data_IF_563524045659
#
_entry.id   IF_563524045659
#
_cell.length_a   1.000
_cell.length_b   1.000
_cell.length_c   1.000
_cell.angle_alpha   90.00
_cell.angle_beta   90.00
_cell.angle_gamma   90.00
#
_symmetry.space_group_name_H-M   'P 1'
#
loop_
_entity.id
_entity.type
_entity.pdbx_description
1 polymer ?
#
# COMPACT_ATOMS: atom_id res chain seq x y z
N UNK A 1 -1.23 33.66 -16.35
CA UNK A 1 -0.91 32.57 -16.26
C UNK A 1 0.67 32.75 -15.58
N UNK A 2 0.18 31.98 -14.07
CA UNK A 2 1.63 32.04 -13.47
C UNK A 2 2.15 30.89 -13.62
N UNK A 3 3.58 29.98 -13.85
CA UNK A 3 3.92 29.13 -13.71
C UNK A 3 3.89 28.24 -12.44
N UNK A 4 3.17 27.13 -12.90
CA UNK A 4 3.36 25.99 -11.42
C UNK A 4 4.58 25.64 -10.87
N UNK A 5 5.19 26.14 -9.90
CA UNK A 5 6.59 25.29 -9.84
C UNK A 5 7.01 24.10 -10.11
N UNK A 6 8.11 23.65 -10.64
CA UNK A 6 8.06 22.36 -11.48
C UNK A 6 7.88 21.27 -10.74
N UNK A 7 7.82 21.24 -9.19
CA UNK A 7 7.28 20.18 -8.13
C UNK A 7 5.99 19.81 -8.26
N UNK A 8 5.21 20.41 -8.33
CA UNK A 8 4.36 20.61 -8.84
C UNK A 8 3.42 20.13 -10.25
N UNK A 9 4.39 20.30 -11.47
CA UNK A 9 4.33 19.82 -12.71
C UNK A 9 4.99 18.04 -12.92
N UNK A 10 5.80 17.92 -11.75
CA UNK A 10 6.70 16.42 -11.86
C UNK A 10 5.54 15.73 -10.70
N UNK A 11 4.82 16.13 -9.48
CA UNK A 11 3.67 15.62 -9.07
C UNK A 11 2.76 15.37 -9.89
N UNK A 12 1.81 16.00 -10.76
CA UNK A 12 0.76 16.20 -11.85
C UNK A 12 1.48 15.22 -12.49
N UNK A 13 2.50 14.82 -12.81
CA UNK A 13 3.12 14.00 -14.24
C UNK A 13 3.15 12.68 -13.58
N UNK A 14 2.78 12.86 -12.11
CA UNK A 14 3.29 11.36 -11.40
C UNK A 14 1.65 10.91 -11.49
N UNK A 15 0.76 11.57 -11.08
CA UNK A 15 -0.60 11.42 -11.32
C UNK A 15 -1.44 11.88 -13.06
N UNK A 16 -0.42 11.69 -13.58
CA UNK A 16 -1.25 11.92 -14.92
C UNK A 16 -1.59 10.50 -15.36
N UNK A 17 -2.69 10.93 -15.98
CA UNK A 17 -3.40 9.98 -16.76
C UNK A 17 -2.88 8.79 -17.98
N UNK A 18 -2.23 7.67 -17.29
CA UNK A 18 -1.54 7.05 -18.49
C UNK A 18 -2.23 6.51 -19.43
N UNK A 19 -1.80 6.80 -20.86
CA UNK A 19 -2.46 6.63 -22.27
C UNK A 19 -3.66 5.57 -22.18
N UNK A 20 -4.62 6.26 -22.37
CA UNK A 20 -5.68 5.64 -22.57
C UNK A 20 -6.96 5.99 -22.26
N UNK A 21 -8.53 5.10 -22.47
CA UNK A 21 -9.81 5.94 -22.25
C UNK A 21 -10.10 6.89 -21.43
N UNK A 22 -10.23 8.17 -20.99
CA UNK A 22 -10.86 9.41 -19.90
C UNK A 22 -12.12 8.72 -20.11
N UNK A 23 -12.35 8.66 -18.56
CA UNK A 23 -13.12 8.62 -17.59
C UNK A 23 -14.33 10.19 -17.57
N UNK A 24 -15.77 10.06 -17.94
CA UNK A 24 -16.28 11.03 -17.06
C UNK A 24 -16.86 10.85 -16.16
N UNK A 25 -17.13 12.46 -15.37
CA UNK A 25 -17.41 12.87 -14.29
C UNK A 25 -18.45 11.67 -13.22
N UNK A 26 -19.15 11.43 -14.29
CA UNK A 26 -20.62 10.35 -13.68
C UNK A 26 -19.94 9.27 -13.63
N UNK A 27 -19.01 8.27 -14.33
CA UNK A 27 -18.49 7.16 -14.36
C UNK A 27 -17.30 7.17 -13.08
N UNK A 28 -16.10 8.11 -13.00
CA UNK A 28 -15.80 8.60 -12.05
C UNK A 28 -16.25 8.69 -10.61
N UNK A 29 -16.89 8.55 -10.47
CA UNK A 29 -18.29 9.25 -9.11
C UNK A 29 -19.08 7.58 -8.69
N UNK A 30 -19.43 6.83 -10.08
CA UNK A 30 -19.67 5.50 -9.69
C UNK A 30 -18.80 4.63 -9.28
N UNK A 31 -17.21 4.89 -10.00
CA UNK A 31 -16.51 3.62 -9.34
C UNK A 31 -16.24 4.45 -8.17
N UNK A 32 -16.14 5.19 -7.65
CA UNK A 32 -15.56 5.76 -6.32
C UNK A 32 -16.46 4.70 -5.59
N UNK A 33 -17.60 4.78 -6.01
CA UNK A 33 -18.79 4.74 -4.46
C UNK A 33 -18.81 2.98 -4.35
N UNK A 34 -18.55 2.62 -5.84
CA UNK A 34 -18.13 0.78 -5.28
C UNK A 34 -16.81 0.56 -5.35
N UNK A 35 -16.03 1.32 -4.96
CA UNK A 35 -15.07 0.81 -4.24
C UNK A 35 -15.32 1.35 -2.78
N UNK A 36 -15.61 2.28 -2.60
CA UNK A 36 -15.70 2.84 -1.48
C UNK A 36 -17.24 1.34 -0.67
N UNK A 37 -18.44 0.71 -1.22
CA UNK A 37 -18.97 0.05 -0.84
C UNK A 37 -18.43 -1.23 -0.84
N UNK A 38 -17.22 -1.73 -1.30
CA UNK A 38 -16.16 -2.70 -1.19
C UNK A 38 -15.12 -2.73 -0.24
N UNK A 39 -14.92 -1.79 0.00
CA UNK A 39 -14.18 -0.88 0.85
C UNK A 39 -14.47 -1.25 2.76
N UNK A 40 -15.98 -1.11 2.66
CA UNK A 40 -17.04 -0.94 4.03
C UNK A 40 -17.56 -2.56 4.02
N UNK A 41 -17.49 -3.44 3.32
CA UNK A 41 -17.79 -4.62 3.10
C UNK A 41 -16.05 -5.13 3.90
N UNK A 42 -15.12 -5.15 3.20
CA UNK A 42 -14.30 -5.29 4.00
C UNK A 42 -13.57 -4.96 5.51
N UNK A 43 -13.99 -3.57 5.96
CA UNK A 43 -13.80 -3.44 7.29
C UNK A 43 -14.67 -4.45 8.35
N UNK A 44 -16.22 -4.85 7.84
CA UNK A 44 -16.79 -5.62 8.65
C UNK A 44 -16.08 -6.87 8.53
N UNK A 45 -15.65 -7.46 7.71
CA UNK A 45 -14.85 -8.61 7.57
C UNK A 45 -13.52 -8.62 8.35
N UNK A 46 -12.56 -7.56 8.22
CA UNK A 46 -11.80 -7.63 9.00
C UNK A 46 -11.82 -7.51 10.55
N UNK A 47 -13.00 -6.78 10.98
CA UNK A 47 -13.56 -6.58 12.19
C UNK A 47 -14.02 -8.03 13.03
N UNK A 48 -15.02 -9.07 11.82
CA UNK A 48 -15.49 -9.99 12.28
C UNK A 48 -14.15 -11.28 12.17
N UNK A 49 -13.37 -11.18 11.21
CA UNK A 49 -12.25 -12.18 11.25
C UNK A 49 -11.40 -12.17 12.48
N UNK A 50 -11.22 -11.00 13.16
CA UNK A 50 -10.08 -10.34 14.32
C UNK A 50 -10.93 -10.41 15.34
N UNK A 51 -12.30 -10.52 15.63
CA UNK A 51 -13.04 -10.92 16.80
C UNK A 51 -12.75 -12.37 16.82
N UNK A 52 -12.93 -12.90 15.71
CA UNK A 52 -13.17 -14.46 15.57
C UNK A 52 -11.45 -15.22 16.26
N UNK A 53 -10.65 -14.23 16.14
CA UNK A 53 -9.57 -14.49 16.34
C UNK A 53 -9.13 -14.58 18.11
N UNK A 54 -9.71 -13.39 18.44
CA UNK A 54 -9.06 -13.27 19.97
C UNK A 54 -10.08 -14.19 21.04
N UNK A 55 -11.24 -14.83 20.25
CA UNK A 55 -12.19 -15.20 21.04
C UNK A 55 -11.62 -16.92 21.11
N UNK A 56 -10.65 -17.09 19.93
CA UNK A 56 -10.30 -18.17 20.23
C UNK A 56 -9.00 -18.41 21.18
N UNK A 57 -8.27 -17.22 21.13
CA UNK A 57 -7.30 -17.44 21.72
C UNK A 57 -7.73 -17.16 23.32
N UNK A 58 -8.49 -16.32 24.06
CA UNK A 58 -8.67 -16.50 24.93
C UNK A 58 -9.49 -17.92 25.37
N UNK A 59 -10.04 -18.95 24.48
CA UNK A 59 -10.58 -19.92 24.63
C UNK A 59 -9.00 -21.13 24.65
N UNK A 60 -8.10 -20.50 24.24
CA UNK A 60 -6.77 -21.05 24.30
C UNK A 60 -6.20 -20.84 25.57
N UNK A 61 -6.21 -19.43 26.45
CA UNK A 61 -5.67 -19.26 27.20
C UNK A 61 -6.48 -19.51 28.36
N UNK A 62 -7.32 -19.78 28.49
CA UNK A 62 -8.80 -20.44 29.68
C UNK A 62 -7.93 -21.87 29.79
N UNK A 63 -8.15 -22.60 28.43
CA UNK A 63 -7.57 -24.11 28.73
C UNK A 63 -6.23 -24.41 29.23
N UNK A 64 -5.09 -23.23 29.07
CA UNK A 64 -3.69 -23.40 29.44
C UNK A 64 -3.86 -23.61 31.15
N UNK A 65 -4.87 -22.34 31.47
CA UNK A 65 -4.62 -21.61 33.00
C UNK A 65 -5.59 -23.10 33.78
N UNK A 66 -6.50 -23.81 32.95
CA UNK A 66 -7.40 -24.90 33.68
C UNK A 66 -6.15 -26.37 33.99
N UNK A 67 -5.58 -26.17 32.91
CA UNK A 67 -4.35 -27.12 32.85
C UNK A 67 -3.57 -26.85 33.91
N UNK A 68 -3.15 -25.80 34.17
CA UNK A 68 -2.11 -25.53 35.03
C UNK A 68 -3.12 -25.29 36.61
N UNK A 69 -4.16 -24.92 36.56
CA UNK A 69 -4.83 -25.23 37.81
C UNK A 69 -4.73 -26.95 38.10
N UNK A 70 -5.03 -27.22 37.20
CA UNK A 70 -5.13 -29.04 37.54
C UNK A 70 -4.38 -30.20 37.82
N UNK A 71 -2.90 -29.02 37.77
CA UNK A 71 -1.62 -30.07 37.73
C UNK A 71 -1.40 -30.08 38.97
N UNK A 72 -1.41 -31.77 39.42
CA UNK A 72 -0.63 -32.87 40.49
C UNK A 72 0.66 -32.60 39.91
N UNK A 73 1.24 -31.74 40.99
CA UNK A 73 2.96 -31.90 41.16
C UNK A 73 3.79 -33.14 41.92
N UNK A 74 2.83 -33.81 42.01
CA UNK A 74 3.22 -35.22 43.01
C UNK A 74 3.83 -36.29 42.47
N UNK A 75 5.14 -36.80 43.00
CA UNK A 75 6.21 -37.84 41.64
C UNK A 75 5.57 -39.06 41.48
N UNK A 76 5.26 -38.90 40.07
CA UNK A 76 4.78 -40.01 39.15
C UNK A 76 3.68 -39.20 38.34
N UNK A 77 3.02 -38.09 38.61
CA UNK A 77 2.13 -37.65 37.75
C UNK A 77 2.74 -37.49 36.26
N UNK A 78 3.87 -37.67 35.56
CA UNK A 78 4.19 -37.25 34.36
C UNK A 78 4.05 -39.08 33.48
N UNK A 79 3.42 -39.89 34.11
CA UNK A 79 3.11 -41.07 33.57
C UNK A 79 1.38 -40.78 32.76
N UNK A 80 1.19 -40.07 33.02
CA UNK A 80 -0.39 -39.34 33.24
C UNK A 80 -0.49 -38.34 32.38
N UNK A 81 1.02 -37.24 32.34
CA UNK A 81 1.04 -36.14 31.59
C UNK A 81 1.13 -36.05 29.86
N UNK A 82 1.12 -37.61 30.04
CA UNK A 82 1.11 -38.08 28.33
C UNK A 82 -0.13 -38.59 27.61
N UNK A 83 -1.04 -37.50 27.72
CA UNK A 83 -2.41 -37.88 27.14
C UNK A 83 -2.10 -36.95 26.66
N UNK A 84 -2.02 -37.68 24.99
CA UNK A 84 -2.40 -37.04 23.80
C UNK A 84 -4.25 -36.38 24.17
N UNK A 85 -3.88 -34.93 23.61
CA UNK A 85 -5.00 -34.13 24.04
C UNK A 85 -5.66 -33.63 22.45
N UNK A 86 -6.66 -34.01 21.50
CA UNK A 86 -7.04 -34.17 19.82
C UNK A 86 -7.83 -32.73 20.35
N UNK A 87 -8.34 -32.40 21.78
CA UNK A 87 -9.13 -31.24 21.83
C UNK A 87 -8.51 -30.06 21.39
N UNK A 88 -7.29 -30.39 22.19
CA UNK A 88 -6.12 -28.66 22.40
C UNK A 88 -5.45 -28.92 20.92
N UNK A 89 -5.80 -30.03 20.19
CA UNK A 89 -4.38 -30.38 18.95
C UNK A 89 -5.82 -29.29 18.00
N UNK A 90 -6.85 -29.32 18.02
CA UNK A 90 -8.06 -28.83 17.33
C UNK A 90 -8.55 -27.68 17.19
N UNK A 91 -8.21 -27.37 18.59
CA UNK A 91 -8.60 -25.79 19.16
C UNK A 91 -7.37 -25.19 19.08
N UNK A 92 -5.58 -24.67 19.28
CA UNK A 92 -4.50 -24.65 18.20
C UNK A 92 -4.72 -24.45 16.79
N UNK A 93 -5.04 -25.56 16.18
CA UNK A 93 -5.25 -25.75 14.88
C UNK A 93 -6.73 -24.53 14.02
N UNK A 94 -7.58 -24.67 14.77
CA UNK A 94 -8.45 -23.69 14.60
C UNK A 94 -8.41 -21.69 14.91
N UNK A 95 -7.54 -21.20 15.89
CA UNK A 95 -6.23 -20.65 15.98
C UNK A 95 -5.73 -19.69 15.09
N UNK A 96 -4.87 -20.92 14.82
CA UNK A 96 -3.81 -20.78 13.63
C UNK A 96 -4.46 -20.41 12.22
N UNK A 97 -6.05 -21.01 11.83
CA UNK A 97 -6.63 -20.75 11.05
C UNK A 97 -7.14 -19.58 11.06
N UNK A 98 -7.81 -18.74 12.00
CA UNK A 98 -8.15 -17.93 12.56
C UNK A 98 -6.99 -16.81 12.27
N UNK A 99 -5.63 -16.75 12.63
CA UNK A 99 -5.00 -15.41 12.84
C UNK A 99 -4.87 -15.46 11.37
N UNK A 100 -4.56 -16.49 10.49
CA UNK A 100 -4.33 -16.36 8.94
C UNK A 100 -6.01 -15.62 8.18
N UNK A 101 -6.43 -16.04 8.64
CA UNK A 101 -7.81 -15.53 7.85
C UNK A 101 -7.86 -13.59 8.76
N UNK A 102 -7.47 -13.71 9.90
CA UNK A 102 -7.49 -12.30 9.95
C UNK A 102 -6.33 -11.58 9.29
N UNK A 103 -5.54 -12.19 9.32
CA UNK A 103 -4.04 -11.19 8.60
C UNK A 103 -4.51 -11.20 7.02
N UNK A 104 -4.66 -12.39 6.20
CA UNK A 104 -5.30 -11.98 5.07
C UNK A 104 -6.30 -11.02 4.64
N UNK A 105 -7.58 -10.75 5.86
CA UNK A 105 -8.59 -9.83 5.81
C UNK A 105 -7.44 -8.39 6.05
N UNK A 106 -7.04 -8.00 6.77
CA UNK A 106 -6.17 -6.97 7.56
C UNK A 106 -5.50 -6.52 5.89
N UNK A 107 -4.61 -7.62 5.51
CA UNK A 107 -3.74 -6.97 3.99
C UNK A 107 -4.93 -6.62 3.23
N UNK A 108 -5.77 -7.30 2.88
CA UNK A 108 -6.77 -7.20 1.90
C UNK A 108 -7.30 -5.86 1.55
N UNK A 109 -7.87 -5.39 3.31
CA UNK A 109 -8.19 -3.94 3.53
C UNK A 109 -7.62 -3.02 3.21
N UNK A 110 -6.01 -3.36 3.52
CA UNK A 110 -4.84 -2.15 3.18
C UNK A 110 -4.82 -1.94 1.65
N UNK A 111 -4.82 -3.09 1.11
CA UNK A 111 -4.93 -2.95 -0.42
C UNK A 111 -5.92 -2.21 -1.45
N UNK A 112 -7.22 -2.79 -0.81
CA UNK A 112 -8.19 -1.61 -0.91
C UNK A 112 -8.45 -0.42 -0.26
N UNK A 113 -7.79 -0.10 0.56
CA UNK A 113 -7.94 1.45 1.34
C UNK A 113 -7.32 2.43 0.23
N UNK A 114 -5.64 1.87 -0.07
CA UNK A 114 -4.70 2.36 -1.09
C UNK A 114 -5.10 2.21 -2.44
N UNK A 115 -6.19 1.23 -2.73
CA UNK A 115 -6.72 1.63 -4.32
C UNK A 115 -7.60 2.83 -4.45
N UNK A 116 -8.48 3.18 -3.31
CA UNK A 116 -9.09 3.95 -3.43
C UNK A 116 -8.77 5.05 -2.78
N UNK A 117 -8.04 5.04 -2.28
CA UNK A 117 -7.06 6.46 -1.83
C UNK A 117 -6.47 7.37 -2.95
N UNK A 118 -5.76 6.02 -3.87
CA UNK A 118 -5.19 6.71 -5.21
C UNK A 118 -6.42 7.01 -5.81
N UNK A 119 -7.51 6.41 -6.42
CA UNK A 119 -8.28 6.49 -6.79
C UNK A 119 -9.06 7.71 -7.13
N UNK A 120 -9.08 8.07 -5.76
CA UNK A 120 -9.94 9.29 -5.01
C UNK A 120 -8.70 10.00 -5.53
N UNK A 121 -7.98 10.68 -4.89
CA UNK A 121 -6.48 11.63 -4.93
C UNK A 121 -6.09 11.95 -6.71
N UNK A 122 -6.48 10.69 -7.50
CA UNK A 122 -6.40 10.73 -8.82
C UNK A 122 -7.44 12.02 -9.74
N UNK A 123 -8.98 11.43 -9.07
CA UNK A 123 -9.82 12.25 -9.37
C UNK A 123 -10.23 13.61 -9.12
N UNK A 124 -9.84 13.69 -8.14
CA UNK A 124 -9.73 15.38 -7.22
C UNK A 124 -8.63 16.23 -7.80
N UNK A 125 -7.21 15.57 -8.27
CA UNK A 125 -6.18 16.12 -8.75
C UNK A 125 -6.46 16.05 -10.36
N UNK A 126 -7.58 15.94 -11.14
CA UNK A 126 -8.07 15.84 -12.32
C UNK A 126 -9.11 16.74 -12.31
N UNK A 127 -9.78 16.96 -11.36
CA UNK A 127 -10.77 18.00 -11.44
C UNK A 127 -10.17 19.58 -10.84
N UNK A 128 -8.92 19.66 -10.51
CA UNK A 128 -8.26 20.24 -9.77
C UNK A 128 -7.38 21.25 -11.15
N UNK A 129 -7.25 20.51 -11.82
CA UNK A 129 -6.04 20.69 -13.24
C UNK A 129 -6.85 21.15 -14.31
N UNK A 130 -8.40 20.48 -14.50
CA UNK A 130 -9.11 20.70 -15.23
C UNK A 130 -8.75 20.30 -16.94
N UNK A 131 -7.73 19.71 -17.27
CA UNK A 131 -6.81 19.80 -18.46
C UNK A 131 -6.46 18.22 -18.42
N UNK A 132 -6.62 17.31 -17.55
CA UNK A 132 -6.39 15.58 -17.76
C UNK A 132 -7.59 15.24 -16.73
N UNK A 133 -7.90 14.31 -17.29
CA UNK A 133 -8.98 13.14 -16.82
C UNK A 133 -8.70 11.82 -16.29
N UNK A 134 -8.84 11.56 -15.30
CA UNK A 134 -8.61 10.46 -14.59
C UNK A 134 -8.58 9.09 -15.65
N UNK A 135 -7.93 8.08 -16.46
CA UNK A 135 -8.28 7.29 -17.30
C UNK A 135 -8.59 5.88 -16.61
N UNK A 136 -9.37 5.36 -17.26
CA UNK A 136 -9.77 3.95 -17.53
C UNK A 136 -8.53 2.79 -16.79
N UNK A 137 -7.25 3.06 -17.57
CA UNK A 137 -6.12 2.42 -16.77
C UNK A 137 -5.53 2.74 -15.58
N UNK A 138 -5.52 3.33 -15.47
CA UNK A 138 -5.25 3.90 -13.72
C UNK A 138 -5.97 3.67 -12.74
N UNK A 139 -6.90 3.44 -13.18
CA UNK A 139 -7.77 2.66 -12.39
C UNK A 139 -7.89 1.34 -12.09
N UNK A 140 -7.62 1.14 -13.29
CA UNK A 140 -7.19 -0.78 -13.04
C UNK A 140 -6.32 -1.56 -12.74
N UNK A 141 -5.24 -0.07 -13.40
CA UNK A 141 -3.56 -0.69 -12.58
C UNK A 141 -3.46 -0.54 -11.41
N UNK A 142 -4.26 -0.30 -10.34
CA UNK A 142 -4.36 0.16 -8.80
C UNK A 142 -5.08 -1.00 -8.43
N UNK A 143 -5.68 -1.20 -9.26
CA UNK A 143 -6.86 -2.65 -8.90
C UNK A 143 -5.96 -3.99 -8.08
N UNK A 144 -6.43 -4.18 -6.64
CA UNK A 144 -5.69 -5.26 -5.92
C UNK A 144 -5.52 -6.76 -6.49
N UNK A 145 -6.56 -7.08 -7.15
CA UNK A 145 -7.18 -8.65 -8.04
C UNK A 145 -7.46 -8.59 -9.63
N UNK A 146 -7.64 -7.09 -10.08
CA UNK A 146 -7.62 -7.38 -11.44
C UNK A 146 -6.88 -7.94 -12.17
N UNK A 147 -7.10 -8.83 -13.45
CA UNK A 147 -6.08 -9.47 -14.18
C UNK A 147 -5.94 -8.29 -14.89
N UNK A 148 -4.70 -7.93 -15.89
CA UNK A 148 -4.71 -7.25 -17.29
C UNK A 148 -3.77 -8.16 -18.29
N UNK A 149 -4.67 -8.15 -19.30
CA UNK A 149 -3.65 -8.59 -20.37
C UNK A 149 -2.69 -8.52 -20.89
N UNK A 150 -1.51 -8.82 -21.71
CA UNK A 150 -0.14 -8.52 -22.02
C UNK A 150 -0.30 -7.14 -22.91
N UNK A 151 -1.65 -6.57 -23.70
CA UNK A 151 -1.89 -5.75 -24.07
C UNK A 151 -2.20 -4.09 -23.30
N UNK A 152 -2.47 -4.84 -22.58
CA UNK A 152 -3.25 -3.69 -21.40
C UNK A 152 -2.00 -3.55 -20.37
N UNK A 153 -1.51 -4.19 -19.80
CA UNK A 153 -0.02 -4.13 -19.31
C UNK A 153 1.20 -3.21 -20.20
N UNK A 154 0.93 -3.18 -21.55
CA UNK A 154 2.16 -2.37 -22.16
C UNK A 154 1.35 -1.04 -22.36
N UNK A 155 0.38 -0.63 -21.99
CA UNK A 155 -0.19 0.56 -21.58
C UNK A 155 0.41 1.36 -19.97
N UNK A 156 0.90 0.73 -19.31
CA UNK A 156 1.31 0.74 -18.01
C UNK A 156 2.61 2.22 -18.28
N UNK A 157 1.97 3.29 -17.84
CA UNK A 157 3.23 3.88 -17.64
C UNK A 157 4.76 3.27 -17.98
N UNK A 158 5.24 3.70 -18.85
CA UNK A 158 6.90 2.89 -19.52
C UNK A 158 7.33 3.53 -17.90
N UNK A 159 8.75 2.09 -17.35
CA UNK A 159 10.06 2.53 -16.59
C UNK A 159 10.86 3.90 -17.16
N UNK A 160 11.37 4.50 -16.96
CA UNK A 160 11.99 5.43 -16.56
C UNK A 160 13.45 4.65 -17.49
N UNK A 161 13.69 5.79 -19.21
CA UNK A 161 14.34 4.90 -19.75
C UNK A 161 15.84 4.21 -19.36
N UNK A 162 16.49 5.68 -18.59
CA UNK A 162 17.49 5.13 -17.61
C UNK A 162 17.75 3.74 -16.00
N UNK A 163 15.86 3.89 -15.78
CA UNK A 163 15.77 2.90 -15.07
C UNK A 163 16.36 1.47 -15.51
N UNK A 164 15.48 1.87 -16.84
CA UNK A 164 15.34 0.93 -17.61
C UNK A 164 16.74 -0.08 -17.67
N UNK A 165 17.36 0.25 -18.41
CA UNK A 165 19.05 0.26 -18.79
C UNK A 165 19.96 -0.24 -18.09
N UNK A 166 19.62 0.58 -16.62
CA UNK A 166 20.22 0.13 -15.35
C UNK A 166 19.61 -1.64 -15.00
N UNK A 167 18.60 -1.39 -15.31
CA UNK A 167 18.07 -3.01 -14.88
C UNK A 167 18.38 -3.69 -16.06
N UNK A 168 18.27 -3.65 -16.86
CA UNK A 168 18.72 -4.76 -17.95
C UNK A 168 20.52 -4.91 -17.94
N UNK A 169 21.16 -4.00 -17.29
CA UNK A 169 22.69 -4.41 -17.38
C UNK A 169 22.71 -4.73 -15.91
N UNK A 170 21.93 -4.88 -14.77
CA UNK A 170 22.09 -6.04 -13.80
C UNK A 170 22.05 -6.99 -14.23
N UNK A 171 20.47 -7.37 -14.95
CA UNK A 171 20.00 -8.25 -15.42
C UNK A 171 21.39 -9.31 -16.35
N UNK A 172 21.82 -8.60 -16.65
CA UNK A 172 22.98 -9.01 -17.90
C UNK A 172 24.49 -9.41 -17.31
N UNK A 173 24.30 -8.69 -16.02
CA UNK A 173 25.60 -8.93 -15.22
C UNK A 173 25.71 -10.31 -14.40
N UNK A 174 24.03 -10.96 -13.71
CA UNK A 174 23.82 -11.83 -12.80
C UNK A 174 23.68 -12.96 -14.19
N UNK A 175 23.17 -12.65 -15.55
CA UNK A 175 23.11 -13.71 -16.73
C UNK A 175 24.93 -14.56 -16.74
N UNK A 176 25.03 -16.20 -16.50
CA UNK A 176 25.71 -16.76 -16.43
C UNK A 176 26.21 -17.01 -15.08
N UNK A 177 26.26 -16.41 -14.31
CA UNK A 177 26.32 -17.09 -12.85
C UNK A 177 25.86 -18.30 -12.20
N UNK A 178 26.70 -19.07 -11.59
CA UNK A 178 26.16 -19.79 -11.32
C UNK A 178 25.42 -19.66 -9.88
N UNK A 179 24.11 -20.18 -9.79
CA UNK A 179 23.37 -20.30 -8.81
C UNK A 179 24.39 -20.78 -7.41
N UNK A 180 24.44 -20.18 -6.94
CA UNK A 180 24.70 -20.75 -5.06
C UNK A 180 26.60 -20.80 -5.03
N UNK A 181 26.89 -19.84 -5.42
CA UNK A 181 28.77 -19.91 -5.36
C UNK A 181 29.09 -19.33 -4.37
N UNK A 182 28.74 -20.37 -3.30
CA UNK A 182 30.30 -20.09 -1.88
C UNK A 182 31.02 -20.44 -2.04
N UNK A 183 32.00 -19.19 -2.67
CA UNK A 183 33.30 -19.46 -2.34
C UNK A 183 34.32 -18.62 -3.46
N UNK A 184 34.31 -17.48 -3.91
CA UNK A 184 35.10 -16.80 -4.37
C UNK A 184 34.78 -16.27 -6.03
N UNK A 185 33.36 -16.45 -6.17
CA UNK A 185 32.73 -16.39 -7.45
C UNK A 185 32.39 -14.49 -7.61
N UNK A 186 31.93 -14.18 -8.47
CA UNK A 186 31.35 -12.33 -8.35
C UNK A 186 29.69 -13.00 -7.67
N UNK A 187 29.61 -12.01 -7.40
CA UNK A 187 28.31 -12.04 -5.81
C UNK A 187 27.03 -11.76 -7.46
N UNK A 188 26.16 -11.89 -7.49
CA UNK A 188 25.18 -11.08 -8.25
C UNK A 188 24.92 -10.16 -7.65
N UNK A 189 24.46 -9.01 -8.76
CA UNK A 189 24.40 -7.77 -8.16
C UNK A 189 22.99 -7.55 -7.96
N UNK A 190 22.59 -8.66 -7.98
CA UNK A 190 20.76 -8.25 -7.76
C UNK A 190 19.81 -7.84 -8.92
N UNK A 191 19.93 -8.04 -10.27
CA UNK A 191 19.59 -7.81 -11.22
C UNK A 191 17.85 -7.79 -11.36
N UNK A 192 17.73 -9.41 -10.79
CA UNK A 192 16.46 -9.91 -11.35
C UNK A 192 15.07 -9.34 -9.83
N UNK A 193 16.06 -9.33 -8.52
CA UNK A 193 15.27 -8.83 -7.87
C UNK A 193 15.22 -7.36 -7.59
N UNK A 194 16.12 -6.44 -8.52
CA UNK A 194 15.93 -5.30 -9.10
C UNK A 194 14.77 -4.97 -10.22
N UNK A 195 15.02 -5.92 -10.77
CA UNK A 195 13.58 -6.13 -11.58
C UNK A 195 11.94 -6.55 -11.10
N UNK A 196 11.64 -7.08 -10.07
CA UNK A 196 10.98 -7.58 -9.63
C UNK A 196 10.39 -6.66 -8.71
N UNK A 197 11.24 -5.94 -8.01
CA UNK A 197 11.43 -4.85 -7.16
C UNK A 197 10.07 -3.51 -8.13
N UNK A 198 10.71 -3.28 -9.36
CA UNK A 198 9.97 -2.32 -10.32
C UNK A 198 9.07 -3.19 -11.15
N UNK A 199 8.38 -4.52 -10.47
CA UNK A 199 7.53 -5.00 -11.35
C UNK A 199 7.65 -5.53 -12.64
N UNK A 200 8.72 -5.75 -12.70
CA UNK A 200 9.21 -6.28 -14.25
C UNK A 200 9.32 -7.70 -14.23
N UNK A 201 9.43 -8.73 -14.82
CA UNK A 201 9.85 -9.77 -15.00
C UNK A 201 11.06 -10.16 -16.19
N UNK A 202 11.76 -10.69 -15.86
CA UNK A 202 12.75 -11.24 -17.12
C UNK A 202 12.46 -12.60 -18.15
N UNK A 203 12.17 -12.29 -19.12
CA UNK A 203 12.43 -13.55 -20.21
C UNK A 203 13.50 -13.77 -20.97
N UNK A 204 13.55 -14.97 -21.22
CA UNK A 204 14.82 -15.11 -22.08
C UNK A 204 14.06 -15.46 -23.78
N UNK A 205 14.05 -14.62 -25.05
CA UNK A 205 13.53 -14.57 -26.02
C UNK A 205 14.08 -16.11 -26.96
N UNK A 206 13.55 -16.26 -28.10
CA UNK A 206 13.97 -17.55 -28.84
C UNK A 206 15.57 -17.47 -29.36
N UNK A 207 16.09 -16.39 -29.47
CA UNK A 207 17.31 -15.89 -30.00
C UNK A 207 18.63 -15.85 -28.52
N UNK A 208 18.02 -16.41 -27.41
CA UNK A 208 18.63 -16.97 -26.34
C UNK A 208 18.99 -15.50 -25.53
N UNK A 209 18.51 -13.90 -26.00
CA UNK A 209 18.54 -12.65 -25.08
C UNK A 209 17.61 -13.00 -24.15
N UNK A 210 17.81 -11.93 -22.85
CA UNK A 210 16.97 -11.26 -21.91
C UNK A 210 16.91 -9.86 -22.00
N UNK A 211 15.40 -10.41 -22.08
CA UNK A 211 14.26 -9.02 -21.97
C UNK A 211 13.56 -8.56 -20.93
N UNK A 212 13.73 -7.45 -20.47
CA UNK A 212 12.75 -6.97 -19.37
C UNK A 212 11.09 -6.87 -19.97
N UNK A 213 10.05 -7.60 -19.47
CA UNK A 213 8.84 -7.61 -19.63
C UNK A 213 7.86 -6.95 -18.33
N UNK A 214 6.62 -6.37 -18.70
CA UNK A 214 6.23 -5.84 -17.57
C UNK A 214 5.50 -6.48 -17.39
N UNK A 215 5.70 -6.66 -15.59
CA UNK A 215 4.83 -7.94 -14.97
C UNK A 215 2.69 -7.49 -15.19
N UNK A 216 2.16 -8.57 -15.56
CA UNK A 216 0.72 -8.40 -15.62
C UNK A 216 -0.07 -8.43 -14.29
N UNK A 217 0.97 -9.51 -13.05
CA UNK A 217 0.28 -9.52 -11.75
C UNK A 217 -0.39 -8.53 -11.07
N UNK A 218 -0.73 -8.18 -10.42
CA UNK A 218 -1.35 -6.84 -9.44
C UNK A 218 -0.53 -6.34 -8.78
N UNK A 219 0.26 -7.27 -7.62
CA UNK A 219 1.21 -6.85 -6.86
C UNK A 219 2.13 -5.98 -8.00
N UNK A 220 2.89 -6.74 -8.75
CA UNK A 220 3.88 -5.95 -9.55
C UNK A 220 3.43 -4.27 -10.17
N UNK A 221 2.55 -4.62 -11.04
CA UNK A 221 1.71 -3.18 -11.03
C UNK A 221 1.56 -2.37 -10.26
N UNK A 222 0.99 -2.79 -8.61
CA UNK A 222 1.83 -1.45 -7.76
C UNK A 222 2.39 -1.38 -7.33
N UNK A 223 3.77 -2.34 -7.49
CA UNK A 223 5.05 -1.82 -7.34
C UNK A 223 5.76 -0.86 -8.20
N UNK A 224 5.05 -1.07 -9.04
CA UNK A 224 5.82 -0.29 -10.82
C UNK A 224 5.53 1.46 -10.86
N UNK A 225 3.97 1.15 -10.01
CA UNK A 225 2.93 2.66 -9.99
C UNK A 225 3.35 3.30 -9.00
N UNK A 226 3.43 2.95 -7.79
CA UNK A 226 3.96 3.52 -6.57
C UNK A 226 4.85 3.69 -5.80
N UNK A 227 6.22 2.62 -6.69
CA UNK A 227 7.17 2.58 -6.65
C UNK A 227 7.72 2.23 -4.82
N UNK A 228 8.90 2.55 -4.34
CA UNK A 228 9.52 2.50 -3.36
C UNK A 228 8.46 2.66 -1.70
N UNK A 229 7.49 3.74 -1.76
CA UNK A 229 6.54 3.73 -0.54
C UNK A 229 5.40 2.40 -0.52
N UNK A 230 5.16 1.79 -1.55
CA UNK A 230 4.22 0.58 -2.07
C UNK A 230 5.12 -0.74 -1.38
N UNK A 231 6.39 -0.95 -1.48
CA UNK A 231 7.59 -2.08 -1.51
C UNK A 231 7.57 -1.87 0.24
N UNK A 232 8.23 -0.70 0.68
CA UNK A 232 8.46 -0.45 2.40
C UNK A 232 7.63 -0.75 3.29
N UNK A 233 6.21 0.12 2.81
CA UNK A 233 5.13 0.33 3.54
C UNK A 233 3.78 0.09 3.22
N UNK A 234 3.87 -0.05 1.96
CA UNK A 234 2.48 -0.81 1.17
C UNK A 234 1.83 0.94 1.11
N UNK A 235 2.29 1.79 1.51
CA UNK A 235 1.06 2.79 0.65
C UNK A 235 1.44 3.28 -0.61
N UNK A 236 0.32 3.69 -1.21
CA UNK A 236 0.30 4.32 -2.67
C UNK A 236 0.95 5.79 -3.26
N UNK A 237 1.67 6.03 -3.85
CA UNK A 237 2.33 7.63 -3.78
C UNK A 237 1.21 8.59 -3.69
N UNK A 238 0.39 8.67 -2.81
CA UNK A 238 -0.23 10.11 -2.68
C UNK A 238 0.38 11.61 -2.66
N UNK A 239 -0.42 12.26 -3.61
CA UNK A 239 -0.06 13.44 -3.46
C UNK A 239 0.22 14.38 -2.34
N UNK A 240 1.35 14.82 -1.86
CA UNK A 240 1.60 16.11 -0.60
C UNK A 240 0.42 16.72 -0.21
N UNK A 241 0.20 16.53 0.91
CA UNK A 241 -1.14 17.52 2.03
C UNK A 241 -0.76 19.25 1.46
N UNK A 242 0.52 19.45 1.42
CA UNK A 242 1.05 20.88 0.94
C UNK A 242 0.63 21.42 -0.43
N UNK A 243 0.70 19.98 -1.41
CA UNK A 243 0.34 20.38 -2.88
C UNK A 243 -1.33 20.07 -2.94
N UNK A 244 -2.22 19.11 -1.89
CA UNK A 244 -3.42 19.68 -2.17
C UNK A 244 -4.04 21.00 -1.53
N UNK A 245 -3.60 21.67 -0.17
CA UNK A 245 -3.79 22.55 0.26
C UNK A 245 -3.92 23.95 -0.82
N UNK A 246 -2.79 23.94 -1.77
CA UNK A 246 -2.22 24.81 -2.51
C UNK A 246 -2.91 25.00 -4.00
N UNK A 247 -3.75 24.15 -4.14
CA UNK A 247 -4.52 23.41 -5.27
C UNK A 247 -5.82 24.17 -5.01
N UNK A 248 -6.30 23.30 -3.88
CA UNK A 248 -8.21 23.56 -3.02
C UNK A 248 -8.12 25.31 -2.97
N UNK A 249 -7.34 26.41 -2.48
CA UNK A 249 -6.98 27.41 -1.99
C UNK A 249 -7.09 28.02 -3.35
N UNK A 250 -6.41 27.65 -4.48
CA UNK A 250 -6.54 28.61 -5.59
C UNK A 250 -7.71 28.61 -6.54
N UNK A 251 -8.47 27.11 -6.42
CA UNK A 251 -9.75 26.87 -7.02
C UNK A 251 -10.63 27.47 -6.48
N UNK A 252 -10.53 28.37 -4.97
CA UNK A 252 -11.45 28.64 -4.03
C UNK A 252 -12.76 27.62 -3.47
N UNK A 253 -11.90 26.39 -3.05
CA UNK A 253 -12.85 25.53 -2.52
C UNK A 253 -13.58 26.13 -1.28
N UNK A 254 -15.02 25.50 -1.51
CA UNK A 254 -15.68 25.78 0.10
C UNK A 254 -14.87 25.47 0.97
N UNK A 255 -14.70 26.19 2.08
CA UNK A 255 -14.27 25.85 3.46
C UNK A 255 -14.22 24.49 4.27
N UNK A 256 -15.52 24.32 4.33
CA UNK A 256 -15.68 23.11 4.59
C UNK A 256 -15.03 21.73 3.85
N UNK A 257 -15.31 21.64 2.47
CA UNK A 257 -14.99 20.74 1.58
C UNK A 257 -13.35 20.48 1.96
N UNK A 258 -12.86 21.85 2.09
CA UNK A 258 -11.13 21.82 2.43
C UNK A 258 -10.38 21.47 3.78
N UNK A 259 -11.23 21.95 4.88
CA UNK A 259 -10.71 21.61 6.53
C UNK A 259 -11.07 20.12 6.70
N UNK A 260 -12.33 19.17 5.81
CA UNK A 260 -12.73 18.39 6.03
C UNK A 260 -11.18 17.14 4.85
N UNK A 261 -11.26 17.63 4.00
CA UNK A 261 -9.54 17.44 3.40
C UNK A 261 -8.22 17.37 4.17
N UNK A 262 -8.26 18.46 4.50
CA UNK A 262 -7.20 18.86 5.12
C UNK A 262 -6.71 17.83 6.41
N UNK A 263 -8.20 17.31 7.63
CA UNK A 263 -7.99 16.94 8.13
C UNK A 263 -7.72 15.00 8.40
N UNK A 264 -8.18 15.00 7.12
CA UNK A 264 -7.89 13.63 6.64
C UNK A 264 -6.43 13.43 6.20
N UNK A 265 -5.78 14.24 5.25
CA UNK A 265 -4.66 13.98 4.81
C UNK A 265 -3.85 14.63 6.10
N UNK A 266 -3.86 14.78 6.91
CA UNK A 266 -3.14 15.39 8.07
C UNK A 266 -2.82 13.94 8.90
N UNK A 267 -4.21 13.28 9.36
CA UNK A 267 -3.90 11.94 9.75
C UNK A 267 -3.42 11.12 9.20
N UNK A 268 -3.70 11.25 7.59
CA UNK A 268 -2.77 10.13 6.66
C UNK A 268 -1.11 10.19 6.84
N UNK A 269 -0.84 11.59 6.41
CA UNK A 269 0.91 11.81 6.96
C UNK A 269 1.55 11.67 8.12
N UNK A 270 0.48 12.04 9.31
CA UNK A 270 0.83 11.18 10.82
C UNK A 270 1.48 9.75 10.84
N UNK A 271 0.21 9.31 9.81
CA UNK A 271 0.23 7.48 9.94
C UNK A 271 1.58 7.03 9.41
N UNK A 272 1.44 7.68 8.11
CA UNK A 272 2.81 7.50 7.09
C UNK A 272 4.03 7.92 7.39
N UNK A 273 4.78 8.98 8.34
CA UNK A 273 5.72 9.33 8.73
C UNK A 273 5.52 8.21 10.42
N UNK A 274 4.85 7.33 11.16
CA UNK A 274 5.30 6.56 11.81
C UNK A 274 6.04 5.63 11.21
N UNK A 275 5.10 4.53 10.30
CA UNK A 275 5.37 3.84 8.77
C UNK A 275 6.75 4.01 8.75
N UNK A 276 6.91 5.03 8.24
CA UNK A 276 8.38 5.08 7.65
C UNK A 276 9.25 5.14 9.10
N UNK A 277 9.22 5.82 10.27
CA UNK A 277 10.32 5.99 11.40
C UNK A 277 10.27 4.86 12.07
N UNK A 278 9.04 3.80 11.60
CA UNK A 278 9.32 2.38 12.32
C UNK A 278 10.70 1.50 10.93
N UNK A 279 10.32 1.73 9.94
CA UNK A 279 11.56 0.96 9.32
C UNK A 279 12.97 1.57 9.44
N UNK A 280 13.15 2.54 9.85
CA UNK A 280 14.62 3.31 10.01
C UNK A 280 14.38 2.91 11.63
N UNK A 281 13.90 2.82 12.68
CA UNK A 281 13.99 1.68 14.15
C UNK A 281 14.71 0.14 13.36
N UNK A 282 13.63 -0.22 12.91
CA UNK A 282 14.02 -1.85 12.41
C UNK A 282 15.17 -1.96 11.39
N UNK A 283 15.95 -1.38 10.88
CA UNK A 283 17.50 -0.83 10.64
C UNK A 283 18.17 -0.44 11.68
N UNK A 284 17.83 0.76 12.49
CA UNK A 284 19.33 0.67 13.97
C UNK A 284 18.99 -0.50 14.51
N UNK A 285 17.83 -1.70 15.15
CA UNK A 285 17.50 -2.95 15.64
C UNK A 285 18.61 -3.72 15.17
N UNK A 286 18.41 -3.55 13.81
CA UNK A 286 19.76 -4.76 13.12
C UNK A 286 20.91 -4.55 13.11
N UNK A 287 21.10 -3.59 12.80
CA UNK A 287 22.65 -2.79 13.29
C UNK A 287 23.31 -2.60 15.20
N UNK A 288 22.13 -2.84 16.00
CA UNK A 288 22.12 -3.28 17.43
C UNK A 288 22.55 -4.88 17.58
N UNK A 289 21.15 -5.35 16.99
CA UNK A 289 21.86 -6.93 17.40
C UNK A 289 22.93 -7.34 16.47
N UNK A 290 23.40 -7.03 15.39
CA UNK A 290 24.56 -7.49 15.19
C UNK A 290 25.88 -6.85 15.84
N UNK A 291 25.75 -6.10 16.46
CA UNK A 291 26.56 -5.12 17.35
C UNK A 291 26.71 -6.17 18.75
N UNK A 292 25.45 -6.95 18.84
CA UNK A 292 25.50 -7.03 20.15
C UNK A 292 25.23 -6.23 21.44
N UNK A 293 24.41 -5.32 21.09
CA UNK A 293 24.36 -4.41 22.13
C UNK A 293 23.04 -4.22 22.87
N UNK A 294 22.41 -5.19 23.80
CA UNK A 294 21.22 -5.84 24.06
C UNK A 294 20.53 -4.32 24.65
N UNK A 295 21.06 -3.60 25.19
CA UNK A 295 20.25 -2.20 25.75
C UNK A 295 19.89 -1.56 24.61
N UNK A 296 20.50 -1.22 24.43
CA UNK A 296 20.31 -0.61 22.83
C UNK A 296 19.04 -0.86 22.39
N UNK A 297 19.16 -2.62 21.56
CA UNK A 297 18.31 -3.65 20.87
C UNK A 297 16.80 -3.55 21.69
N UNK A 298 16.91 -3.70 23.43
CA UNK A 298 15.33 -3.97 23.91
C UNK A 298 15.07 -2.34 23.78
N UNK A 299 15.37 -0.87 24.26
CA UNK A 299 15.02 0.18 24.12
C UNK A 299 14.47 0.54 22.53
N UNK A 300 15.35 -0.27 21.56
CA UNK A 300 14.42 0.03 20.23
C UNK A 300 13.36 -0.65 19.32
N UNK A 301 13.41 -2.30 20.57
CA UNK A 301 11.75 -2.86 20.49
C UNK A 301 10.98 -2.17 20.68
N UNK A 302 11.14 -1.87 22.01
CA UNK A 302 9.93 -1.03 23.00
C UNK A 302 9.41 0.48 22.14
N UNK A 303 10.36 0.76 21.37
CA UNK A 303 9.68 1.86 20.50
C UNK A 303 9.19 1.43 18.88
N UNK A 304 9.66 0.23 18.89
CA UNK A 304 8.58 0.18 17.69
C UNK A 304 7.56 -1.04 17.84
N UNK A 305 7.38 -1.26 19.15
CA UNK A 305 6.29 -2.01 19.86
C UNK A 305 5.17 -0.38 19.66
N UNK A 306 5.34 0.35 20.39
CA UNK A 306 4.88 1.39 20.22
C UNK A 306 4.13 2.56 19.18
N UNK A 307 5.18 1.94 18.08
CA UNK A 307 4.69 2.87 16.62
C UNK A 307 3.82 1.83 15.86
N UNK A 308 3.77 0.32 16.20
CA UNK A 308 2.90 -0.77 15.80
C UNK A 308 1.29 -0.20 15.72
N UNK A 309 1.40 0.30 16.74
CA UNK A 309 0.08 0.26 17.19
C UNK A 309 -0.58 1.70 16.16
N UNK A 310 0.27 2.10 15.94
CA UNK A 310 -0.60 3.86 15.21
C UNK A 310 -0.20 3.14 13.46
N UNK A 311 0.97 2.54 13.33
CA UNK A 311 0.53 2.09 11.74
C UNK A 311 -0.62 0.89 11.27
N UNK A 312 -0.95 0.11 12.68
CA UNK A 312 -2.34 -0.59 12.43
C UNK A 312 -3.38 0.01 12.08
N UNK A 313 -3.65 1.50 12.26
CA UNK A 313 -4.29 2.42 12.06
C UNK A 313 -4.33 3.00 10.32
N UNK A 314 -3.53 2.42 9.87
CA UNK A 314 -3.18 3.44 8.32
C UNK A 314 -4.26 2.92 7.36
N UNK A 315 -4.77 0.89 7.28
CA UNK A 315 -5.94 1.17 6.68
C UNK A 315 -7.14 2.16 6.80
N UNK A 316 -7.11 2.64 7.84
CA UNK A 316 -8.55 3.24 8.72
C UNK A 316 -8.11 4.54 7.70
N UNK A 317 -6.65 5.27 8.14
CA UNK A 317 -6.55 6.72 7.74
C UNK A 317 -6.43 6.63 6.14
N UNK A 318 -6.16 5.84 5.72
CA UNK A 318 -6.03 5.80 3.98
C UNK A 318 -7.82 5.59 3.66
N UNK A 319 -8.80 5.14 4.02
CA UNK A 319 -10.24 4.70 4.43
C UNK A 319 -11.06 6.40 4.32
N UNK A 320 -10.31 6.74 5.40
CA UNK A 320 -11.07 8.10 5.81
C UNK A 320 -10.42 9.23 4.78
N UNK A 321 -9.10 9.08 4.34
CA UNK A 321 -8.35 10.06 3.66
C UNK A 321 -9.48 10.01 1.77
N UNK A 322 -9.90 9.02 1.86
CA UNK A 322 -10.23 8.33 0.49
C UNK A 322 -11.71 8.66 0.43
N UNK A 323 -12.59 8.40 1.49
CA UNK A 323 -14.01 8.76 1.93
C UNK A 323 -13.80 10.19 1.71
N UNK A 324 -13.27 11.13 2.61
CA UNK A 324 -13.05 12.81 2.86
C UNK A 324 -12.56 13.33 0.70
N UNK A 325 -12.20 12.50 0.12
CA UNK A 325 -11.43 13.15 -0.81
C UNK A 325 -12.96 12.69 -1.82
N UNK A 326 -13.59 11.30 -1.85
CA UNK A 326 -14.45 11.43 -2.48
C UNK A 326 -15.94 11.95 -2.26
N UNK A 327 -16.38 12.67 -0.98
CA UNK A 327 -17.62 13.13 -0.37
C UNK A 327 -17.38 14.59 -1.16
N UNK A 328 -16.33 14.93 -0.89
CA UNK A 328 -15.81 16.53 -1.49
C UNK A 328 -15.83 16.52 -2.82
N UNK A 329 -15.52 15.59 -3.54
CA UNK A 329 -15.16 16.19 -4.95
C UNK A 329 -16.36 16.65 -5.83
N UNK A 330 -17.73 16.75 -5.64
CA UNK A 330 -18.32 17.13 -6.22
C UNK A 330 -18.49 18.93 -6.18
N UNK A 331 -18.38 19.51 -4.83
CA UNK A 331 -17.82 20.64 -4.36
C UNK A 331 -17.16 20.88 -4.78
N UNK A 332 -15.33 20.37 -4.72
CA UNK A 332 -14.72 20.66 -5.73
C UNK A 332 -14.68 21.31 -7.50
N UNK A 333 -15.39 20.38 -7.77
CA UNK A 333 -15.43 20.17 -9.63
C UNK A 333 -16.23 21.79 -9.40
N UNK A 334 -17.79 22.02 -8.55
CA UNK A 334 -18.25 23.17 -8.67
C UNK A 334 -17.47 24.75 -8.57
N UNK A 335 -16.66 24.45 -7.25
CA UNK A 335 -15.57 25.26 -7.10
C UNK A 335 -14.90 26.07 -8.56
N UNK A 336 -14.44 24.99 -9.45
CA UNK A 336 -13.57 24.59 -10.54
C UNK A 336 -14.17 25.72 -11.54
N UNK A 337 -15.52 24.81 -11.66
CA UNK A 337 -16.58 26.06 -12.69
C UNK A 337 -16.12 26.89 -12.87
N UNK A 338 -16.78 27.46 -11.57
CA UNK A 338 -17.08 29.21 -10.83
C UNK A 338 -15.89 29.78 -11.08
N UNK A 339 -14.93 29.64 -10.76
CA UNK A 339 -13.31 30.22 -11.53
C UNK A 339 -13.64 30.72 -12.22
N UNK A 340 -13.32 29.50 -13.30
CA UNK A 340 -12.90 29.63 -14.97
C UNK A 340 -14.28 30.19 -15.75
N UNK A 341 -15.19 30.57 -15.03
CA UNK A 341 -16.59 31.37 -15.47
C UNK A 341 -16.34 32.93 -15.43
N UNK A 342 -15.62 33.30 -13.84
CA UNK A 342 -15.46 34.40 -14.05
C UNK A 342 -13.85 34.78 -14.13
N UNK A 343 -13.14 34.20 -14.92
CA UNK A 343 -12.08 34.28 -15.38
C UNK A 343 -12.30 34.98 -16.78
N UNK A 344 -13.00 34.32 -17.78
CA UNK A 344 -13.74 35.19 -18.92
C UNK A 344 -14.44 36.26 -18.53
N UNK A 345 -15.13 36.32 -17.78
CA UNK A 345 -16.34 38.35 -17.63
C UNK A 345 -15.07 39.30 -17.50
N UNK A 346 -13.81 39.41 -17.47
CA UNK A 346 -13.00 40.42 -17.31
C UNK A 346 -12.42 40.82 -18.26
N UNK A 347 -12.29 40.08 -19.05
CA UNK A 347 -11.73 40.62 -20.71
C UNK A 347 -12.33 41.16 -21.86
N UNK A 348 -13.82 41.72 -21.22
CA UNK A 348 -14.50 42.47 -21.83
C UNK A 348 -15.21 43.63 -21.38
#
# INVERSE_FOLDING_TARGET
MHDFPNDAADHAALISAPAGQQMSDEIIDSTLRRIAEAVQQLIVQQEQAEHHYEMLLEEGERRITQRAASRDDSPGAWRERLIVDPLGSLLSERERLAAQAAKASRESMMEFAAWWADVAAGALISALLGGRRLTVGRVVMTDPHGFMDQSEVEQVAPLDDGLRQLIEMAVWMDDGLPAGAHGGAPRAVGGFELAERFGMIVRRRDDGNLVLIADGFPAARRRRLWGENWIQHRIPDLPPTFILQQALTRVAAPQEAATAIFDACFALDFTMAAAHHRGVLESELHVADAAGDNERGSRLDEAINRIIDIEFELPHALTAYAQALTDHLPAVRMAVQGSTTSSRGSDS
#
